data_IF_695067203422
#
_entry.id   IF_695067203422
#
_cell.length_a   1.000
_cell.length_b   1.000
_cell.length_c   1.000
_cell.angle_alpha   90.00
_cell.angle_beta   90.00
_cell.angle_gamma   90.00
#
_symmetry.space_group_name_H-M   'P 1'
#
loop_
_entity.id
_entity.type
_entity.pdbx_description
1 polymer ?
#
# COMPACT_ATOMS: atom_id res chain seq x y z
N UNK A 1 30.97 -4.69 9.70
CA UNK A 1 29.51 -3.71 9.52
C UNK A 1 29.11 -2.51 8.33
N UNK A 2 29.51 -2.39 7.18
CA UNK A 2 29.12 -1.53 6.22
C UNK A 2 28.04 -2.06 5.05
N UNK A 3 28.24 -3.37 5.38
CA UNK A 3 27.17 -3.89 4.10
C UNK A 3 25.94 -3.96 4.44
N UNK A 4 25.75 -4.41 5.86
CA UNK A 4 24.46 -4.60 6.51
C UNK A 4 23.77 -3.38 6.43
N UNK A 5 24.16 -2.31 6.90
CA UNK A 5 24.02 -0.89 6.79
C UNK A 5 23.36 -0.30 5.22
N UNK A 6 24.18 -0.97 4.26
CA UNK A 6 23.61 -0.85 2.75
C UNK A 6 22.53 -1.21 2.66
N UNK A 7 22.60 -2.49 2.99
CA UNK A 7 21.51 -3.30 2.41
C UNK A 7 19.90 -2.85 2.90
N UNK A 8 19.72 -2.82 4.21
CA UNK A 8 18.84 -1.86 5.35
C UNK A 8 18.76 -0.34 4.64
N UNK A 9 19.76 0.04 4.36
CA UNK A 9 19.13 1.78 3.78
C UNK A 9 18.64 1.59 2.32
N UNK A 10 19.03 0.49 1.27
CA UNK A 10 18.84 0.22 0.19
C UNK A 10 17.18 -0.17 0.10
N UNK A 11 16.44 -1.46 1.05
CA UNK A 11 15.69 -1.94 1.28
C UNK A 11 14.53 -0.36 1.78
N UNK A 12 15.16 0.92 2.77
CA UNK A 12 14.13 1.38 3.18
C UNK A 12 14.07 2.67 1.99
N UNK A 13 14.63 2.48 1.56
CA UNK A 13 14.74 3.92 -0.21
C UNK A 13 13.62 2.92 -1.00
N UNK A 14 14.07 1.94 -1.46
CA UNK A 14 12.69 1.09 -2.05
C UNK A 14 11.51 1.02 -2.10
N UNK A 15 11.45 0.86 -0.44
CA UNK A 15 10.22 1.26 0.11
C UNK A 15 9.50 2.72 -0.09
N UNK A 16 9.93 3.80 0.52
CA UNK A 16 10.09 4.83 0.06
C UNK A 16 9.72 5.36 -1.51
N UNK A 17 10.62 4.88 -2.56
CA UNK A 17 10.38 5.25 -3.72
C UNK A 17 8.92 4.38 -4.49
N UNK A 18 8.86 3.58 -3.57
CA UNK A 18 7.57 2.42 -3.77
C UNK A 18 6.59 3.77 -3.51
N UNK A 19 5.96 3.91 -2.16
CA UNK A 19 4.71 4.92 -1.70
C UNK A 19 5.01 6.36 -2.55
N UNK A 20 6.25 6.51 -3.01
CA UNK A 20 6.55 8.02 -3.96
C UNK A 20 6.03 7.82 -5.28
N UNK A 21 5.87 6.73 -5.51
CA UNK A 21 5.66 6.18 -7.32
C UNK A 21 4.04 6.59 -7.11
N UNK A 22 3.41 6.14 -5.66
CA UNK A 22 1.85 6.22 -5.53
C UNK A 22 1.70 7.54 -5.70
N UNK A 23 2.17 8.21 -4.73
CA UNK A 23 1.86 9.78 -4.66
C UNK A 23 2.01 10.55 -6.05
N UNK A 24 2.93 10.12 -7.23
CA UNK A 24 3.00 10.49 -8.43
C UNK A 24 1.66 10.39 -9.15
N UNK A 25 1.19 9.02 -9.00
CA UNK A 25 0.07 8.70 -10.08
C UNK A 25 -0.87 9.18 -9.46
N UNK A 26 -0.93 9.65 -8.28
CA UNK A 26 -2.26 10.32 -8.05
C UNK A 26 -2.14 11.67 -8.58
N UNK A 27 -0.81 12.56 -8.14
CA UNK A 27 -0.83 13.76 -9.24
C UNK A 27 -1.31 13.58 -10.78
N UNK A 28 -1.03 12.50 -11.41
CA UNK A 28 -1.09 12.77 -12.68
C UNK A 28 -1.66 11.17 -13.19
N UNK A 29 -3.28 11.69 -12.36
CA UNK A 29 -4.22 10.37 -12.71
C UNK A 29 -4.63 10.79 -14.12
N UNK A 30 -5.55 10.38 -14.84
CA UNK A 30 -6.15 10.62 -16.04
C UNK A 30 -7.49 11.43 -16.02
N UNK A 31 -7.95 11.68 -16.96
CA UNK A 31 -8.97 13.07 -16.79
C UNK A 31 -10.11 12.20 -16.93
N UNK A 32 -10.96 12.42 -15.48
CA UNK A 32 -11.91 11.42 -15.10
C UNK A 32 -11.55 10.39 -13.89
N UNK A 33 -10.61 10.32 -13.85
CA UNK A 33 -9.95 9.28 -12.24
C UNK A 33 -9.70 10.61 -11.29
N UNK A 34 -9.83 10.15 -10.33
CA UNK A 34 -8.93 10.72 -9.03
C UNK A 34 -8.59 10.05 -8.23
N UNK A 35 -7.38 9.88 -8.04
CA UNK A 35 -6.28 8.67 -6.82
C UNK A 35 -5.96 9.77 -5.56
N UNK A 36 -5.84 8.80 -4.24
CA UNK A 36 -5.16 9.17 -3.15
C UNK A 36 -4.45 8.14 -2.61
N UNK A 37 -3.27 8.31 -2.26
CA UNK A 37 -2.45 7.74 -1.26
C UNK A 37 -3.07 8.32 -0.04
N UNK A 38 -4.33 7.90 0.88
CA UNK A 38 -5.09 7.83 1.80
C UNK A 38 -4.16 7.85 2.95
N UNK A 39 -3.81 7.01 3.14
CA UNK A 39 -2.70 6.54 4.38
C UNK A 39 -1.14 6.00 3.78
N UNK A 40 -0.29 6.17 4.56
CA UNK A 40 1.02 5.74 4.51
C UNK A 40 1.74 5.80 6.03
N UNK A 41 1.93 4.69 6.15
CA UNK A 41 3.03 4.26 7.21
C UNK A 41 4.05 3.55 7.22
N UNK A 42 5.64 4.00 7.84
CA UNK A 42 6.32 3.57 7.38
C UNK A 42 6.72 1.91 8.10
N UNK A 43 7.73 1.14 7.99
CA UNK A 43 8.29 -0.26 8.93
C UNK A 43 7.99 0.13 10.31
N UNK A 44 8.58 1.60 10.40
CA UNK A 44 8.94 1.84 12.07
C UNK A 44 7.71 1.94 12.53
N UNK A 45 6.89 2.74 12.11
CA UNK A 45 5.75 2.62 12.30
C UNK A 45 4.80 2.01 12.85
N UNK A 46 4.74 1.10 11.53
CA UNK A 46 4.67 -0.80 11.45
C UNK A 46 4.35 -1.17 12.89
N UNK A 47 5.90 -1.54 12.99
CA UNK A 47 7.04 -2.10 14.24
C UNK A 47 6.32 -1.70 15.18
N UNK A 48 5.85 -0.55 16.00
CA UNK A 48 5.26 0.01 16.88
C UNK A 48 3.75 -0.31 17.15
N UNK A 49 3.17 -0.43 16.43
CA UNK A 49 1.79 -0.68 16.32
C UNK A 49 1.22 -2.48 16.15
N UNK A 50 2.54 -3.15 14.98
CA UNK A 50 2.28 -4.66 15.07
C UNK A 50 2.99 -5.41 15.26
N UNK A 51 3.85 -4.45 15.85
CA UNK A 51 5.67 -5.67 16.02
C UNK A 51 5.68 -6.74 16.76
N UNK A 52 4.38 -6.89 17.71
CA UNK A 52 4.34 -8.35 18.39
C UNK A 52 3.93 -9.76 17.66
N UNK A 53 3.51 -9.12 16.31
CA UNK A 53 2.88 -10.36 16.01
C UNK A 53 3.19 -10.27 14.15
N UNK A 54 3.41 -9.04 13.30
CA UNK A 54 4.23 -8.80 12.40
C UNK A 54 5.23 -7.61 12.29
N UNK A 55 5.97 -7.50 11.33
CA UNK A 55 6.65 -5.97 10.60
C UNK A 55 6.39 -6.08 9.35
N UNK A 56 5.60 -5.41 9.13
CA UNK A 56 5.54 -5.24 7.22
C UNK A 56 6.27 -4.09 7.14
N UNK A 57 7.33 -4.35 5.48
CA UNK A 57 7.69 -3.11 5.14
C UNK A 57 6.70 -1.73 5.11
N UNK A 58 5.49 -1.55 5.12
CA UNK A 58 4.61 -0.74 5.02
C UNK A 58 3.46 -0.95 5.49
N UNK A 59 2.55 0.34 5.49
CA UNK A 59 1.47 -0.07 5.83
C UNK A 59 0.46 1.03 4.58
N UNK A 60 -0.40 1.11 3.76
CA UNK A 60 -0.98 1.75 2.83
C UNK A 60 -2.55 1.79 2.56
N UNK A 61 -2.61 2.80 2.09
CA UNK A 61 -4.41 2.68 1.65
C UNK A 61 -4.39 4.00 0.52
N UNK A 62 -4.88 3.32 -0.19
CA UNK A 62 -5.34 4.04 -1.81
C UNK A 62 -7.09 4.32 -2.15
N UNK A 63 -6.90 5.43 -2.34
CA UNK A 63 -8.57 6.01 -2.75
C UNK A 63 -8.58 6.32 -4.17
N UNK A 64 -9.62 5.27 -4.72
CA UNK A 64 -9.67 5.55 -6.42
C UNK A 64 -11.01 6.22 -6.69
N UNK A 65 -11.46 6.74 -7.11
CA UNK A 65 -12.95 7.37 -7.85
C UNK A 65 -12.84 7.40 -9.07
N UNK A 66 -13.65 6.99 -10.08
CA UNK A 66 -14.20 6.82 -11.55
C UNK A 66 -14.96 6.82 -11.77
N UNK A 67 -15.60 6.56 -13.45
CA UNK A 67 -17.09 6.94 -13.60
C UNK A 67 -17.92 5.20 -13.02
N UNK A 68 -16.92 4.71 -11.95
CA UNK A 68 -17.85 3.55 -11.59
C UNK A 68 -17.73 3.60 -10.03
N UNK A 69 -17.23 4.79 -9.74
CA UNK A 69 -18.15 5.07 -8.05
C UNK A 69 -16.46 5.15 -7.05
N UNK A 70 -16.29 5.63 -6.03
CA UNK A 70 -15.44 5.59 -4.97
C UNK A 70 -15.26 4.27 -4.55
N UNK A 71 -13.73 3.34 -4.56
CA UNK A 71 -13.13 2.03 -4.57
C UNK A 71 -11.81 3.09 -3.29
N UNK A 72 -11.85 1.73 -2.09
CA UNK A 72 -10.26 1.70 -1.34
C UNK A 72 -10.17 0.52 -0.86
N UNK A 73 -8.60 0.59 -1.21
CA UNK A 73 -8.18 -0.49 -1.03
C UNK A 73 -7.02 -0.22 0.32
N UNK A 74 -6.49 -1.08 1.19
CA UNK A 74 -5.93 -0.85 2.18
C UNK A 74 -4.78 -2.14 2.30
N UNK A 75 -4.06 -2.28 2.40
CA UNK A 75 -2.85 -3.46 2.33
C UNK A 75 -1.65 -3.37 3.48
N UNK A 76 -1.18 -4.37 4.12
CA UNK A 76 0.51 -4.37 4.13
C UNK A 76 1.05 -4.56 2.82
N UNK A 77 2.53 -4.03 2.75
CA UNK A 77 3.27 -4.16 1.94
C UNK A 77 4.52 -4.90 2.23
N UNK A 78 4.99 -6.27 2.13
CA UNK A 78 6.26 -6.64 1.75
C UNK A 78 7.17 -6.53 0.73
N UNK A 79 8.26 -5.64 0.93
CA UNK A 79 9.35 -5.52 -0.49
C UNK A 79 10.18 -6.51 -0.37
N UNK A 80 10.57 -7.19 -1.21
CA UNK A 80 12.06 -8.29 -1.53
C UNK A 80 13.13 -7.35 -2.32
N UNK A 81 13.84 -6.84 -1.87
CA UNK A 81 15.08 -6.59 -2.38
C UNK A 81 16.02 -7.57 -2.78
N UNK A 82 15.48 -9.00 -2.84
CA UNK A 82 16.14 -10.07 -4.00
C UNK A 82 17.46 -10.64 -2.89
N UNK A 83 17.30 -10.47 -1.55
CA UNK A 83 18.76 -10.42 -0.80
C UNK A 83 18.37 -11.83 0.54
N UNK A 84 16.65 -11.78 0.82
CA UNK A 84 16.69 -13.15 2.00
C UNK A 84 15.95 -14.25 1.19
N UNK A 85 15.93 -15.10 1.71
CA UNK A 85 15.42 -16.62 1.31
C UNK A 85 14.01 -16.53 1.29
N UNK A 86 13.43 -16.78 0.03
CA UNK A 86 11.64 -16.50 0.16
C UNK A 86 11.17 -17.63 0.98
N UNK A 87 11.31 -18.16 1.67
CA UNK A 87 11.21 -18.93 2.63
C UNK A 87 10.60 -18.65 3.82
N UNK A 88 11.74 -17.65 4.28
CA UNK A 88 11.23 -16.54 4.86
C UNK A 88 9.90 -15.46 4.74
N UNK A 89 9.67 -15.34 3.56
CA UNK A 89 8.70 -14.28 3.25
C UNK A 89 7.72 -15.03 3.57
N UNK A 90 7.67 -16.25 3.12
CA UNK A 90 6.20 -17.67 3.54
C UNK A 90 5.92 -17.75 4.77
N UNK A 91 6.99 -17.95 5.33
CA UNK A 91 6.55 -18.08 7.17
C UNK A 91 6.27 -17.39 7.93
N UNK A 92 5.86 -15.95 7.03
CA UNK A 92 5.61 -14.89 7.76
C UNK A 92 3.80 -14.94 7.58
N UNK A 93 3.61 -15.66 6.68
CA UNK A 93 1.88 -15.52 7.00
C UNK A 93 1.50 -16.18 7.88
N UNK A 94 1.81 -16.75 8.96
CA UNK A 94 1.65 -17.22 10.18
C UNK A 94 1.43 -16.27 11.03
N UNK A 95 1.53 -15.27 11.29
CA UNK A 95 1.64 -13.71 11.35
C UNK A 95 0.61 -12.92 11.10
N UNK A 96 0.26 -12.93 9.94
CA UNK A 96 -0.44 -12.14 9.18
C UNK A 96 -1.72 -12.59 9.65
N UNK A 97 -2.04 -13.85 9.57
CA UNK A 97 -3.09 -14.77 10.06
C UNK A 97 -3.31 -14.79 11.57
N UNK A 98 -2.21 -14.61 12.39
CA UNK A 98 -2.72 -14.77 13.69
C UNK A 98 -3.27 -13.07 14.20
N UNK A 99 -2.63 -11.86 13.25
CA UNK A 99 -3.10 -10.24 13.45
C UNK A 99 -4.86 -10.63 12.72
N UNK A 100 -5.07 -10.65 11.82
CA UNK A 100 -6.26 -11.19 11.27
C UNK A 100 -7.18 -11.89 12.09
N UNK A 101 -7.00 -12.79 12.93
CA UNK A 101 -7.64 -13.32 13.83
C UNK A 101 -7.82 -12.58 15.17
N UNK A 102 -6.86 -11.81 15.98
CA UNK A 102 -6.64 -10.92 16.89
C UNK A 102 -7.68 -10.06 16.72
N UNK A 103 -7.79 -9.30 15.79
CA UNK A 103 -8.18 -7.88 15.66
C UNK A 103 -9.60 -7.93 14.94
N UNK A 104 -9.75 -8.97 13.94
CA UNK A 104 -11.02 -9.18 13.43
C UNK A 104 -10.80 -8.62 12.12
N UNK A 105 -10.09 -7.83 11.54
CA UNK A 105 -9.49 -7.43 10.59
C UNK A 105 -9.21 -7.98 9.42
N UNK A 106 -9.38 -7.94 8.05
CA UNK A 106 -8.92 -9.42 7.17
C UNK A 106 -8.17 -8.18 6.21
N UNK A 107 -6.40 -7.40 6.18
CA UNK A 107 -5.72 -7.01 5.81
C UNK A 107 -5.29 -7.39 4.40
N UNK A 108 -5.46 -7.04 3.51
CA UNK A 108 -4.39 -8.23 2.16
C UNK A 108 -2.66 -7.12 2.59
N UNK A 109 -2.31 -8.30 2.20
CA UNK A 109 -0.92 -8.38 1.75
C UNK A 109 -0.70 -8.15 0.48
N UNK A 110 0.46 -7.28 0.48
CA UNK A 110 1.06 -6.67 -1.12
C UNK A 110 2.39 -7.21 -0.98
N UNK A 111 3.41 -8.36 -2.23
CA UNK A 111 4.33 -8.91 -2.39
C UNK A 111 4.76 -7.81 -3.21
N UNK A 112 5.66 -7.20 -3.34
CA UNK A 112 6.55 -6.44 -4.26
C UNK A 112 8.23 -6.97 -4.42
N UNK A 113 8.02 -7.70 -5.90
CA UNK A 113 9.45 -8.18 -5.93
C UNK A 113 10.34 -7.71 -7.06
N UNK A 114 11.44 -7.86 -7.18
CA UNK A 114 12.85 -7.18 -8.28
C UNK A 114 12.08 -7.67 -9.62
N UNK A 115 12.03 -9.35 -9.89
CA UNK A 115 11.53 -9.60 -11.21
C UNK A 115 10.76 -10.73 -11.13
N UNK A 116 9.88 -11.09 -12.59
CA UNK A 116 9.09 -12.28 -13.04
C UNK A 116 9.81 -13.20 -12.36
N UNK A 117 10.62 -14.11 -12.25
CA UNK A 117 11.15 -15.47 -12.46
C UNK A 117 11.09 -15.61 -10.07
N UNK A 118 11.54 -13.91 -9.78
CA UNK A 118 11.66 -14.50 -8.39
C UNK A 118 10.25 -14.38 -7.69
N UNK A 119 9.17 -13.44 -8.58
CA UNK A 119 7.76 -13.80 -8.48
C UNK A 119 7.41 -15.27 -8.30
N UNK A 120 7.44 -15.81 -9.60
CA UNK A 120 7.23 -17.01 -9.91
C UNK A 120 7.44 -18.09 -8.85
N UNK A 121 8.80 -17.76 -8.29
CA UNK A 121 8.90 -18.93 -6.92
C UNK A 121 8.61 -18.56 -5.64
N UNK A 122 8.38 -17.16 -4.91
CA UNK A 122 7.98 -16.47 -4.22
C UNK A 122 6.35 -17.17 -4.25
N UNK A 123 5.80 -17.25 -5.26
CA UNK A 123 4.00 -17.16 -5.41
C UNK A 123 4.17 -19.31 -4.94
N UNK A 124 4.69 -19.57 -5.71
CA UNK A 124 4.95 -21.35 -5.43
C UNK A 124 5.08 -21.73 -3.84
N UNK A 125 6.00 -21.31 -3.03
CA UNK A 125 6.04 -20.66 -1.34
C UNK A 125 4.62 -20.42 -1.07
N UNK A 126 4.40 -19.23 -1.10
CA UNK A 126 3.14 -18.61 -0.86
C UNK A 126 2.33 -19.19 -1.06
N UNK A 127 1.91 -20.13 -2.13
CA UNK A 127 0.39 -20.90 -2.16
C UNK A 127 0.60 -22.42 -1.29
N UNK A 128 1.81 -22.52 -1.11
CA UNK A 128 2.14 -23.60 -0.57
C UNK A 128 1.30 -23.37 1.18
N UNK A 129 2.60 -22.36 1.78
CA UNK A 129 2.22 -22.04 3.42
C UNK A 129 0.28 -21.66 3.39
N UNK A 130 0.06 -20.58 2.55
CA UNK A 130 -1.38 -20.00 2.25
C UNK A 130 -2.17 -21.13 2.40
N UNK A 131 -1.83 -22.24 1.85
CA UNK A 131 -3.04 -23.67 1.71
C UNK A 131 -2.58 -24.24 3.18
N UNK A 132 -2.06 -24.17 3.86
CA UNK A 132 -1.49 -24.83 5.71
C UNK A 132 -2.09 -23.69 6.89
N UNK A 133 -2.98 -22.57 5.78
CA UNK A 133 -3.34 -21.43 7.37
C UNK A 133 -4.57 -22.00 7.62
N UNK A 134 -5.15 -22.18 8.86
CA UNK A 134 -6.75 -22.71 9.19
C UNK A 134 -7.85 -21.72 8.29
N UNK A 135 -7.39 -20.16 8.55
CA UNK A 135 -8.44 -19.71 7.28
C UNK A 135 -7.86 -19.34 6.38
N UNK A 136 -7.55 -19.38 5.12
CA UNK A 136 -7.23 -19.13 4.02
C UNK A 136 -7.39 -17.56 3.55
N UNK A 137 -8.82 -17.15 4.20
CA UNK A 137 -9.43 -15.74 3.49
C UNK A 137 -8.92 -14.83 4.46
N UNK A 138 -8.74 -14.99 5.83
CA UNK A 138 -7.70 -14.28 6.94
C UNK A 138 -6.84 -13.08 6.08
N UNK A 139 -5.94 -14.01 5.08
CA UNK A 139 -4.76 -13.16 4.27
C UNK A 139 -4.71 -13.08 3.19
N UNK A 140 -5.56 -12.38 2.50
CA UNK A 140 -5.99 -12.07 1.04
C UNK A 140 -4.76 -11.60 0.83
N UNK A 141 -4.14 -12.11 -0.56
CA UNK A 141 -2.44 -11.75 -0.93
C UNK A 141 -2.26 -11.93 -2.95
N UNK A 142 -1.49 -10.58 -3.23
CA UNK A 142 -1.54 -10.40 -4.06
C UNK A 142 0.22 -10.23 -4.24
N UNK A 143 0.80 -10.68 -5.71
CA UNK A 143 2.02 -10.48 -6.05
C UNK A 143 2.31 -9.53 -7.06
N UNK A 144 3.50 -8.40 -7.13
CA UNK A 144 3.77 -8.15 -8.73
C UNK A 144 5.56 -7.56 -8.35
N UNK A 145 5.72 -7.41 -9.69
CA UNK A 145 7.33 -7.84 -10.28
C UNK A 145 7.36 -6.26 -10.51
N UNK A 146 8.55 -5.80 -10.31
CA UNK A 146 9.40 -4.02 -10.21
C UNK A 146 9.44 -4.18 -12.09
N UNK A 147 10.03 -5.37 -12.73
CA UNK A 147 9.95 -5.84 -14.16
C UNK A 147 9.42 -5.44 -15.15
N UNK A 148 7.93 -5.77 -14.44
CA UNK A 148 6.61 -5.34 -15.14
C UNK A 148 6.52 -4.08 -15.28
N UNK A 149 6.48 -2.73 -14.68
CA UNK A 149 6.39 -1.78 -14.74
C UNK A 149 6.53 -1.83 -16.14
N UNK A 150 6.34 -0.21 -16.69
CA UNK A 150 6.48 0.01 -18.15
C UNK A 150 7.41 0.94 -17.96
N UNK A 151 8.39 1.00 -18.25
CA UNK A 151 10.01 2.38 -18.31
C UNK A 151 9.10 3.41 -19.31
N UNK A 152 8.33 2.88 -20.08
CA UNK A 152 8.12 4.23 -21.21
C UNK A 152 7.14 4.94 -21.00
N UNK A 153 6.40 4.70 -19.73
CA UNK A 153 5.18 5.53 -19.38
C UNK A 153 5.53 6.59 -18.55
N UNK A 154 4.99 7.61 -18.67
CA UNK A 154 5.38 8.80 -18.20
C UNK A 154 5.71 8.99 -16.46
N UNK A 155 4.77 8.24 -15.92
CA UNK A 155 4.46 8.43 -14.53
C UNK A 155 4.19 6.39 -13.95
N UNK A 156 5.21 5.53 -14.50
CA UNK A 156 5.14 4.21 -13.93
C UNK A 156 5.07 3.82 -12.41
N UNK A 157 4.00 3.21 -12.10
CA UNK A 157 3.40 3.15 -10.87
C UNK A 157 3.20 1.91 -10.69
N UNK A 158 3.12 1.49 -9.62
CA UNK A 158 2.73 0.18 -8.36
C UNK A 158 0.99 0.00 -8.55
N UNK A 159 0.59 1.35 -8.47
CA UNK A 159 -1.02 1.37 -8.93
C UNK A 159 -1.78 0.89 -10.52
N UNK A 160 -0.62 0.40 -11.52
CA UNK A 160 -0.85 -0.07 -13.17
C UNK A 160 -1.05 -1.27 -12.54
N UNK A 161 -1.27 -2.10 -13.64
CA UNK A 161 -1.78 -3.35 -14.38
C UNK A 161 -0.71 -4.48 -13.75
N UNK A 162 -0.17 -4.36 -12.68
CA UNK A 162 0.97 -5.63 -12.16
C UNK A 162 0.79 -6.29 -11.48
N UNK A 163 -0.12 -6.16 -10.78
CA UNK A 163 -0.86 -7.42 -9.33
C UNK A 163 -1.31 -8.57 -9.81
N UNK A 164 -1.51 -9.60 -9.59
CA UNK A 164 -1.67 -10.83 -9.63
C UNK A 164 -2.05 -11.36 -7.96
N UNK A 165 -3.36 -11.98 -8.11
CA UNK A 165 -3.81 -12.55 -6.48
C UNK A 165 -3.32 -13.75 -6.69
N UNK A 166 -2.89 -14.44 -5.72
CA UNK A 166 -2.39 -15.46 -5.45
C UNK A 166 -3.10 -16.86 -6.02
N UNK A 167 -4.44 -16.71 -5.55
CA UNK A 167 -5.45 -17.58 -5.82
C UNK A 167 -5.84 -17.19 -7.26
N UNK A 168 -5.10 -16.62 -8.40
CA UNK A 168 -5.61 -16.47 -10.17
C UNK A 168 -5.40 -17.18 -10.54
N UNK A 169 -6.11 -17.76 -11.61
CA UNK A 169 -6.03 -19.41 -12.17
C UNK A 169 -4.69 -18.65 -12.98
N UNK A 170 -4.16 -19.98 -13.38
CA UNK A 170 -2.94 -20.06 -14.52
C UNK A 170 -3.60 -19.08 -15.96
N UNK A 171 -2.55 -17.89 -16.17
CA UNK A 171 -3.06 -17.23 -17.58
C UNK A 171 -4.31 -16.16 -16.92
N UNK A 172 -4.51 -15.91 -15.66
CA UNK A 172 -5.09 -14.80 -15.39
C UNK A 172 -4.85 -13.53 -15.85
N UNK A 173 -5.06 -12.60 -16.14
CA UNK A 173 -4.76 -11.00 -16.49
C UNK A 173 -4.26 -10.50 -14.78
N UNK A 174 -3.38 -9.48 -15.08
CA UNK A 174 -2.74 -8.65 -14.24
C UNK A 174 -3.95 -7.90 -13.57
N UNK A 175 -4.13 -7.24 -12.71
CA UNK A 175 -4.66 -6.22 -12.04
C UNK A 175 -3.98 -5.13 -11.57
N UNK A 176 -5.13 -3.75 -12.05
CA UNK A 176 -4.55 -2.72 -11.49
C UNK A 176 -4.44 -2.37 -9.91
N UNK A 177 -3.80 -1.86 -8.88
CA UNK A 177 -4.44 -1.76 -7.38
C UNK A 177 -5.67 -1.48 -6.87
N UNK A 178 -6.16 -0.51 -8.04
CA UNK A 178 -7.76 -0.14 -7.45
C UNK A 178 -8.69 -1.48 -7.88
N UNK A 179 -8.43 -2.47 -8.67
CA UNK A 179 -8.47 -3.43 -9.20
C UNK A 179 -8.76 -4.82 -8.03
N UNK A 180 -8.23 -4.65 -7.29
CA UNK A 180 -7.66 -5.91 -6.14
C UNK A 180 -8.84 -6.36 -5.60
N UNK A 181 -9.52 -4.84 -4.57
CA UNK A 181 -10.64 -5.72 -3.91
C UNK A 181 -11.69 -6.64 -4.74
N UNK A 182 -11.83 -6.31 -6.07
CA UNK A 182 -12.88 -7.27 -6.33
C UNK A 182 -12.28 -9.00 -6.50
N UNK A 183 -11.38 -8.97 -6.11
CA UNK A 183 -10.47 -10.30 -6.08
C UNK A 183 -10.98 -11.04 -4.66
N UNK A 184 -11.54 -9.72 -3.96
CA UNK A 184 -11.37 -10.72 -2.16
C UNK A 184 -12.91 -9.84 -1.73
N UNK A 185 -13.85 -10.20 -2.49
CA UNK A 185 -14.91 -9.73 -2.14
C UNK A 185 -15.69 -9.97 -0.51
N UNK A 186 -15.15 -10.85 -0.09
CA UNK A 186 -15.36 -11.19 1.38
C UNK A 186 -14.42 -9.88 2.61
N UNK A 187 -13.22 -8.82 1.84
CA UNK A 187 -12.64 -7.91 2.42
C UNK A 187 -13.64 -6.86 2.36
N UNK A 188 -14.09 -6.39 3.71
CA UNK A 188 -14.74 -5.17 4.30
C UNK A 188 -14.19 -4.16 3.68
N UNK A 189 -15.01 -2.67 2.66
CA UNK A 189 -13.98 -1.68 2.47
C UNK A 189 -13.30 -0.81 3.77
N UNK A 190 -12.03 -0.36 3.58
CA UNK A 190 -11.70 0.26 5.39
C UNK A 190 -12.45 1.51 5.34
N UNK A 191 -13.08 1.10 6.66
CA UNK A 191 -13.80 2.23 7.46
C UNK A 191 -13.08 3.66 7.78
N UNK A 192 -13.46 4.53 6.81
CA UNK A 192 -12.77 5.89 7.00
C UNK A 192 -13.52 6.43 8.06
N UNK A 193 -12.97 6.45 9.77
CA UNK A 193 -13.48 6.90 11.12
C UNK A 193 -13.74 8.56 9.97
N UNK A 194 -14.79 9.31 9.86
CA UNK A 194 -14.69 10.61 10.09
C UNK A 194 -14.22 11.37 11.23
N UNK A 195 -13.08 12.07 11.01
CA UNK A 195 -12.55 13.03 11.90
C UNK A 195 -13.20 13.33 13.30
N UNK A 196 -14.48 12.48 13.71
CA UNK A 196 -15.10 12.66 15.34
C UNK A 196 -15.18 11.61 15.88
N UNK A 197 -15.01 10.53 16.58
CA UNK A 197 -15.25 9.92 16.73
C UNK A 197 -14.46 9.67 18.02
N UNK A 198 -15.50 10.71 19.53
CA UNK A 198 -15.01 10.56 21.12
C UNK A 198 -14.41 9.70 21.75
N UNK A 199 -12.79 9.95 21.44
CA UNK A 199 -12.74 8.50 22.56
C UNK A 199 -12.86 8.41 23.73
N UNK A 200 -13.62 7.34 24.28
CA UNK A 200 -13.64 7.02 25.85
C UNK A 200 -12.05 7.06 26.52
N UNK A 201 -12.52 7.40 28.00
CA UNK A 201 -11.16 7.82 28.73
C UNK A 201 -9.80 6.95 28.91
N UNK A 202 -10.18 5.65 28.62
CA UNK A 202 -9.55 4.62 28.43
C UNK A 202 -8.59 4.27 27.99
N UNK A 203 -9.04 4.72 26.16
CA UNK A 203 -7.74 4.30 25.32
C UNK A 203 -6.49 4.45 25.43
N UNK A 204 -5.16 3.90 26.03
CA UNK A 204 -3.72 4.54 25.55
C UNK A 204 -3.75 5.52 24.29
N UNK A 205 -4.04 7.15 24.79
CA UNK A 205 -3.55 7.79 23.79
C UNK A 205 -1.87 8.12 23.59
N UNK A 206 -1.23 7.41 22.87
CA UNK A 206 0.03 7.25 22.43
C UNK A 206 0.85 7.83 21.43
N UNK A 207 0.55 7.56 19.76
CA UNK A 207 0.78 8.67 18.82
C UNK A 207 -0.31 9.25 17.95
N UNK A 208 0.58 10.49 17.57
CA UNK A 208 0.31 11.32 16.88
C UNK A 208 -0.57 10.47 15.28
N UNK A 209 -1.13 11.17 15.09
CA UNK A 209 -2.01 10.96 13.74
C UNK A 209 -1.25 10.99 12.41
N UNK A 210 -0.72 9.73 11.86
CA UNK A 210 0.33 9.53 10.57
C UNK A 210 0.27 10.75 9.93
N UNK A 211 1.09 11.59 9.44
CA UNK A 211 1.27 12.99 8.47
C UNK A 211 0.51 12.76 7.47
N UNK A 212 -0.02 13.42 6.90
CA UNK A 212 -0.88 13.74 5.62
C UNK A 212 0.02 12.97 4.62
N UNK A 213 -0.39 12.05 4.04
CA UNK A 213 0.23 10.93 3.35
C UNK A 213 0.58 11.53 1.73
N UNK A 214 -0.15 12.46 1.33
CA UNK A 214 -0.46 13.52 0.06
C UNK A 214 0.31 14.80 0.33
N UNK A 215 1.30 15.30 -0.05
CA UNK A 215 2.21 16.58 0.01
C UNK A 215 0.76 17.33 -0.33
N UNK A 216 1.21 18.76 0.69
CA UNK A 216 0.06 19.91 0.21
C UNK A 216 -0.20 20.32 -1.22
N UNK A 217 -1.70 20.26 -1.62
CA UNK A 217 -1.57 21.49 -2.91
C UNK A 217 -0.93 22.75 -2.87
N UNK A 218 -0.27 22.75 -3.61
CA UNK A 218 -0.53 24.22 -3.82
C UNK A 218 -1.30 24.82 -4.09
N UNK A 219 -1.80 25.91 -3.07
CA UNK A 219 -2.53 26.96 -3.49
C UNK A 219 -2.32 28.01 -4.52
N UNK A 220 -3.37 28.08 -5.09
CA UNK A 220 -3.22 28.85 -6.59
C UNK A 220 -2.83 30.20 -5.61
N UNK A 221 -1.49 30.87 -6.02
CA UNK A 221 -1.16 31.92 -5.54
C UNK A 221 -2.22 33.02 -5.57
N UNK A 222 -2.45 33.38 -4.55
CA UNK A 222 -4.22 34.57 -4.11
C UNK A 222 -3.40 35.51 -5.35
N UNK A 223 -4.27 35.90 -5.88
CA UNK A 223 -4.13 36.70 -7.05
C UNK A 223 -4.09 37.85 -6.71
N UNK A 224 -3.26 38.99 -7.42
CA UNK A 224 -2.85 40.26 -6.90
C UNK A 224 -3.51 41.37 -6.25
N UNK A 225 -4.26 41.61 -4.75
CA UNK A 225 -5.14 42.66 -4.78
C UNK A 225 -5.34 43.51 -5.91
N UNK A 226 -5.82 43.80 -7.04
CA UNK A 226 -5.95 45.13 -7.59
C UNK A 226 -5.73 46.27 -7.00
N UNK A 227 -5.18 47.34 -7.71
CA UNK A 227 -4.67 48.03 -7.91
C UNK A 227 -5.94 49.10 -7.23
N UNK A 228 -5.48 49.62 -6.20
CA UNK A 228 -6.76 51.17 -6.03
C UNK A 228 -6.47 52.03 -7.04
N UNK A 229 -7.60 52.15 -7.69
CA UNK A 229 -7.76 53.75 -7.95
C UNK A 229 -7.68 54.87 -7.74
N UNK A 230 -6.87 55.99 -8.00
CA UNK A 230 -6.94 57.47 -7.47
C UNK A 230 -8.17 58.29 -7.69
N UNK A 231 -8.48 58.52 -6.29
CA UNK A 231 -9.63 59.64 -6.15
C UNK A 231 -9.32 60.50 -7.13
N UNK A 232 -10.13 61.19 -8.35
CA UNK A 232 -10.19 62.43 -8.31
C UNK A 232 -11.36 63.13 -7.45
N UNK A 233 -10.74 64.43 -7.26
CA UNK A 233 -11.31 65.41 -6.65
C UNK A 233 -11.77 66.35 -7.97
#
# INVERSE_FOLDING_TARGET
>A
FGVAHSLRLAHTVGVNEWFTALVDRARHSHPGEQAELAAWWSETRCARHFGDLIKPDGYGRWRYHDRHGDRQVEWFLEYDFGTEPLSKLAGKLAGYAALAQATGITTPLLVWLPTSRREAAARQLLAKAWRELDDRRSVPIATAAAELLNPKASHPSPADEVWLPLNAPAGAPRRPLSGLPETWPHVAPPITPNEETPTGPDSPQLLSPPPSPMPPTAHSARAPRGASRPGRW
#
